data_IF_296453826594
#
_entry.id   IF_296453826594
#
_cell.length_a   1.000
_cell.length_b   1.000
_cell.length_c   1.000
_cell.angle_alpha   90.00
_cell.angle_beta   90.00
_cell.angle_gamma   90.00
#
_symmetry.space_group_name_H-M   'P 1'
#
loop_
_entity.id
_entity.type
_entity.pdbx_description
1 polymer ?
#
# COMPACT_ATOMS: atom_id res chain seq x y z
N UNK A 1 -1.68 8.81 13.21
CA UNK A 1 -0.97 9.46 11.32
C UNK A 1 -0.54 8.64 11.51
N UNK A 2 -0.98 7.24 10.78
CA UNK A 2 -0.08 6.88 9.45
C UNK A 2 -2.00 7.69 8.52
N UNK A 3 -1.52 7.42 7.28
CA UNK A 3 -2.58 6.81 6.17
C UNK A 3 -1.69 6.60 5.19
N UNK A 4 -1.92 4.92 4.68
CA UNK A 4 -1.67 4.28 3.71
C UNK A 4 -2.54 3.98 2.73
N UNK A 5 -2.09 4.65 1.17
CA UNK A 5 -2.87 4.27 0.11
C UNK A 5 -2.43 3.52 -0.59
N UNK A 6 -3.00 2.72 -1.09
CA UNK A 6 -2.67 0.68 -2.14
C UNK A 6 -3.09 1.09 -3.18
N UNK A 7 -2.38 0.91 -4.17
CA UNK A 7 -2.81 0.59 -5.39
C UNK A 7 -2.26 -1.19 -5.81
N UNK A 8 -3.37 -1.54 -6.51
CA UNK A 8 -2.91 -3.32 -6.75
C UNK A 8 -4.00 -3.72 -7.93
N UNK A 9 -3.69 -4.70 -8.47
CA UNK A 9 -4.52 -5.38 -8.83
C UNK A 9 -5.72 -5.77 -8.47
N UNK A 10 -6.62 -6.24 -9.29
CA UNK A 10 -8.40 -6.21 -8.30
C UNK A 10 -7.77 -7.51 -8.29
N UNK A 11 -8.55 -7.44 -7.24
CA UNK A 11 -8.74 -8.72 -5.97
C UNK A 11 -10.27 -8.96 -5.48
N UNK A 12 -10.43 -10.06 -4.75
CA UNK A 12 -11.70 -10.80 -3.81
C UNK A 12 -11.87 -9.20 -3.00
N UNK A 13 -12.88 -8.98 -2.28
CA UNK A 13 -13.33 -8.01 -1.09
C UNK A 13 -13.20 -8.63 0.25
N UNK A 14 -12.94 -9.89 0.04
CA UNK A 14 -12.62 -10.49 1.20
C UNK A 14 -11.01 -10.26 1.76
N UNK A 15 -9.88 -10.43 0.86
CA UNK A 15 -8.81 -10.57 0.30
C UNK A 15 -8.67 -9.19 0.91
N UNK A 16 -9.12 -8.06 0.20
CA UNK A 16 -8.88 -6.78 0.41
C UNK A 16 -8.56 -6.03 2.14
N UNK A 17 -10.17 -6.86 2.56
CA UNK A 17 -10.45 -6.17 3.96
C UNK A 17 -9.58 -7.36 4.81
N UNK A 18 -9.31 -7.79 4.54
CA UNK A 18 -7.68 -9.18 5.43
C UNK A 18 -6.70 -8.49 5.40
N UNK A 19 -6.36 -8.15 4.41
CA UNK A 19 -5.21 -7.55 3.94
C UNK A 19 -5.08 -5.72 5.02
N UNK A 20 -6.21 -5.03 5.03
CA UNK A 20 -6.59 -4.21 5.36
C UNK A 20 -6.49 -3.98 7.17
N UNK A 21 -7.08 -5.18 7.56
CA UNK A 21 -7.06 -5.30 8.96
C UNK A 21 -5.64 -5.77 9.14
N UNK A 22 -4.88 -6.47 8.50
CA UNK A 22 -3.57 -6.93 8.82
C UNK A 22 -2.62 -5.97 9.19
N UNK A 23 -2.86 -5.12 7.81
CA UNK A 23 -2.03 -3.93 8.02
C UNK A 23 -2.35 -2.74 9.26
N UNK A 24 -3.29 -2.64 9.50
CA UNK A 24 -3.84 -1.90 10.78
C UNK A 24 -3.19 -2.23 12.11
N UNK A 25 -3.16 -4.01 12.42
CA UNK A 25 -2.41 -4.68 13.45
C UNK A 25 -0.99 -4.39 13.32
N UNK A 26 -0.05 -4.23 12.25
CA UNK A 26 1.38 -4.15 12.03
C UNK A 26 1.35 -2.56 12.57
N UNK A 27 0.55 -1.66 12.42
CA UNK A 27 1.14 0.20 12.90
C UNK A 27 0.93 0.34 14.01
N UNK A 28 -0.73 -0.57 14.69
CA UNK A 28 -0.64 -0.60 16.19
C UNK A 28 0.39 -1.51 17.16
N UNK A 29 1.02 -2.54 16.74
CA UNK A 29 1.96 -3.08 17.01
C UNK A 29 3.38 -2.33 17.36
N UNK A 30 3.59 -1.79 15.82
CA UNK A 30 5.30 -1.25 15.85
C UNK A 30 5.15 -0.11 15.98
N UNK A 31 4.19 1.10 15.60
CA UNK A 31 4.34 2.33 15.61
C UNK A 31 3.44 2.77 17.09
N UNK A 32 2.67 1.86 17.59
CA UNK A 32 1.99 1.73 19.25
C UNK A 32 1.23 3.56 19.02
N UNK A 33 0.64 3.98 17.88
CA UNK A 33 -0.60 4.51 17.35
C UNK A 33 -1.80 4.15 18.00
N UNK A 34 -3.19 5.10 18.15
CA UNK A 34 -4.54 4.85 18.72
C UNK A 34 -4.78 4.30 17.42
N UNK A 35 -5.60 3.59 17.28
CA UNK A 35 -6.96 2.92 16.45
C UNK A 35 -7.03 4.08 15.46
N UNK A 36 -7.49 5.00 16.24
CA UNK A 36 -7.92 6.15 15.37
C UNK A 36 -7.28 6.84 14.37
N UNK A 37 -5.84 7.08 14.50
CA UNK A 37 -5.00 7.58 13.95
C UNK A 37 -4.75 7.02 12.48
N UNK A 38 -5.49 5.67 12.19
CA UNK A 38 -4.68 4.61 10.97
C UNK A 38 -6.12 5.16 9.84
N UNK A 39 -5.51 5.18 8.76
CA UNK A 39 -6.67 5.45 7.85
C UNK A 39 -5.78 4.60 6.21
N UNK A 40 -6.38 3.48 5.57
CA UNK A 40 -5.87 2.70 4.74
C UNK A 40 -7.48 2.41 3.83
N UNK A 41 -6.30 3.15 2.69
CA UNK A 41 -7.40 2.91 1.37
C UNK A 41 -6.65 2.01 0.37
N UNK A 42 -7.60 1.05 -0.74
CA UNK A 42 -7.32 0.19 -1.40
C UNK A 42 -8.06 0.60 -2.75
N UNK A 43 -6.91 1.22 -3.88
CA UNK A 43 -7.85 1.26 -5.24
C UNK A 43 -6.90 0.18 -6.26
N UNK A 44 -8.13 -0.32 -6.61
CA UNK A 44 -8.02 -1.29 -8.02
C UNK A 44 -7.71 -0.60 -9.30
N UNK A 45 -6.29 -1.02 -10.22
CA UNK A 45 -5.84 -0.48 -11.10
C UNK A 45 -6.02 -2.02 -12.06
N UNK A 46 -6.70 -1.58 -13.21
CA UNK A 46 -6.77 -2.83 -14.15
C UNK A 46 -5.04 -3.11 -14.98
N UNK A 47 -4.74 -4.30 -14.96
CA UNK A 47 -3.35 -4.51 -15.20
C UNK A 47 -2.74 -3.91 -16.57
N UNK A 48 -4.05 -3.43 -17.38
CA UNK A 48 -3.41 -3.15 -18.84
C UNK A 48 -2.82 -1.76 -18.38
N UNK A 49 -3.54 -0.99 -17.72
CA UNK A 49 -3.04 0.67 -17.13
C UNK A 49 -2.09 0.76 -15.85
N UNK A 50 -1.33 -0.32 -15.56
CA UNK A 50 -1.01 -0.29 -14.53
C UNK A 50 0.63 0.19 -14.72
N UNK A 51 1.36 -0.14 -15.68
CA UNK A 51 2.44 0.57 -16.11
C UNK A 51 2.11 2.09 -16.40
N UNK A 52 1.50 2.44 -17.06
CA UNK A 52 1.03 4.04 -17.22
C UNK A 52 1.00 5.07 -15.88
N UNK A 53 -0.14 4.39 -14.72
CA UNK A 53 -0.47 4.89 -13.54
C UNK A 53 -0.08 4.82 -12.62
N UNK A 54 1.23 3.59 -12.08
CA UNK A 54 1.85 3.28 -11.41
C UNK A 54 3.42 3.20 -11.30
N UNK A 55 3.73 2.32 -12.10
CA UNK A 55 5.08 1.79 -12.69
C UNK A 55 5.75 3.17 -13.20
N UNK A 56 5.63 3.84 -14.12
CA UNK A 56 6.02 5.28 -14.12
C UNK A 56 5.26 6.40 -14.01
N UNK A 57 4.14 6.53 -13.65
CA UNK A 57 3.46 7.51 -12.81
C UNK A 57 3.16 7.89 -11.47
N UNK A 58 3.95 6.81 -10.72
CA UNK A 58 3.80 6.70 -8.78
C UNK A 58 5.06 6.18 -8.67
N UNK A 59 5.44 4.78 -8.80
CA UNK A 59 6.67 4.65 -8.53
C UNK A 59 8.02 4.77 -8.99
N UNK A 60 8.14 5.05 -10.33
CA UNK A 60 9.43 5.83 -10.40
C UNK A 60 9.58 7.02 -9.94
N UNK A 61 8.58 7.99 -9.74
CA UNK A 61 8.55 9.26 -9.54
C UNK A 61 8.99 9.07 -7.57
N UNK A 62 8.62 8.26 -7.01
CA UNK A 62 9.10 7.94 -5.95
C UNK A 62 10.12 7.21 -5.46
N UNK A 63 10.97 6.75 -5.96
CA UNK A 63 11.94 5.58 -6.07
C UNK A 63 12.99 5.90 -4.58
N UNK A 64 13.01 7.72 -4.32
CA UNK A 64 14.09 7.93 -3.78
C UNK A 64 13.49 7.33 -2.24
N UNK A 65 12.08 6.96 -2.13
CA UNK A 65 11.67 7.06 -0.79
C UNK A 65 11.14 5.48 -0.78
N UNK A 66 11.48 4.43 -1.60
CA UNK A 66 11.30 3.30 -1.71
C UNK A 66 12.01 2.71 -0.68
N UNK A 67 11.56 1.82 0.70
CA UNK A 67 11.89 1.05 1.26
C UNK A 67 12.15 -0.61 0.38
N UNK A 68 10.94 -1.10 -0.15
CA UNK A 68 10.76 -2.51 -0.72
C UNK A 68 10.53 -1.91 -2.55
N UNK A 69 11.44 -2.51 -3.37
CA UNK A 69 11.31 -2.23 -4.78
C UNK A 69 11.09 -3.15 -5.50
N UNK A 70 10.32 -3.97 -6.26
CA UNK A 70 10.18 -5.26 -6.75
C UNK A 70 10.51 -6.18 -5.95
N UNK A 71 10.08 -6.31 -4.30
CA UNK A 71 10.40 -7.18 -3.54
C UNK A 71 11.44 -7.43 -3.17
N UNK A 72 12.49 -6.32 -3.26
CA UNK A 72 13.55 -6.21 -2.49
C UNK A 72 13.84 -5.01 -1.80
N UNK A 73 14.52 -5.12 -0.68
CA UNK A 73 14.86 -4.29 0.55
C UNK A 73 15.69 -3.27 -0.04
N UNK A 74 15.22 -2.47 0.03
CA UNK A 74 16.49 -0.69 -0.29
C UNK A 74 17.04 0.02 0.87
N UNK A 75 17.41 -1.01 1.58
CA UNK A 75 17.53 -0.46 2.92
C UNK A 75 18.57 -1.24 3.95
#
# INVERSE_FOLDING_TARGET
MPYIAIKAYPKDEAVKRRVAERIKQVFLEEWGCSPQAISISMKEVNPDDWDRQVRYGEIEQDREHMLILDGEKKY
#
